data_IF_596933416779
#
_entry.id   IF_596933416779
#
_cell.length_a   1.000
_cell.length_b   1.000
_cell.length_c   1.000
_cell.angle_alpha   90.00
_cell.angle_beta   90.00
_cell.angle_gamma   90.00
#
_symmetry.space_group_name_H-M   'P 1'
#
loop_
_entity.id
_entity.type
_entity.pdbx_description
1 polymer ?
#
# COMPACT_ATOMS: atom_id res chain seq x y z
N UNK A 1 -37.68 17.54 16.69
CA UNK A 1 -38.45 18.76 17.45
C UNK A 1 -37.34 19.97 18.17
N UNK A 2 -36.56 19.37 18.70
CA UNK A 2 -35.54 20.27 19.15
C UNK A 2 -34.59 20.62 18.40
N UNK A 3 -34.03 20.31 17.32
CA UNK A 3 -33.19 21.11 16.13
C UNK A 3 -34.14 22.05 15.54
N UNK A 4 -35.14 22.62 14.84
CA UNK A 4 -36.47 23.38 14.42
C UNK A 4 -36.41 24.39 15.52
N UNK A 5 -36.53 24.40 16.85
CA UNK A 5 -36.53 25.28 17.69
C UNK A 5 -35.20 26.39 17.87
N UNK A 6 -33.96 25.54 17.97
CA UNK A 6 -32.75 26.28 17.90
C UNK A 6 -32.54 26.65 16.66
N UNK A 7 -32.87 26.43 15.19
CA UNK A 7 -32.73 27.13 14.55
C UNK A 7 -33.77 28.31 13.76
N UNK A 8 -34.86 28.72 14.41
CA UNK A 8 -35.85 29.67 14.15
C UNK A 8 -35.31 30.66 15.47
N UNK A 9 -34.72 29.99 16.82
CA UNK A 9 -33.62 31.19 17.59
C UNK A 9 -32.73 32.02 17.20
N UNK A 10 -31.58 30.98 16.19
CA UNK A 10 -30.81 31.60 15.55
C UNK A 10 -30.78 32.13 14.34
N UNK A 11 -32.39 32.18 13.46
CA UNK A 11 -32.38 32.89 12.47
C UNK A 11 -33.32 34.51 12.83
N UNK A 12 -33.09 34.55 14.05
CA UNK A 12 -33.53 36.00 14.81
C UNK A 12 -32.56 36.85 15.25
N UNK A 13 -30.94 36.28 15.30
CA UNK A 13 -29.79 37.00 15.62
C UNK A 13 -29.22 36.64 14.61
N UNK A 14 -28.90 37.59 13.54
CA UNK A 14 -27.80 37.13 12.16
C UNK A 14 -26.07 37.24 12.98
N UNK A 15 -26.39 38.13 13.96
CA UNK A 15 -24.67 38.77 14.07
C UNK A 15 -23.94 37.74 15.52
N UNK A 16 -25.05 36.93 16.23
CA UNK A 16 -24.69 35.75 17.19
C UNK A 16 -24.20 34.81 16.20
N UNK A 17 -24.70 34.21 15.08
CA UNK A 17 -24.73 33.37 14.23
C UNK A 17 -23.74 33.42 13.50
N UNK A 18 -23.05 34.40 12.89
CA UNK A 18 -21.53 34.65 12.75
C UNK A 18 -20.51 34.44 13.83
N UNK A 19 -20.75 34.85 14.91
CA UNK A 19 -19.68 35.05 15.92
C UNK A 19 -19.55 33.55 16.39
N UNK A 20 -20.69 32.87 16.06
CA UNK A 20 -20.84 31.57 16.53
C UNK A 20 -19.79 30.50 15.99
N UNK A 21 -20.34 30.56 14.61
CA UNK A 21 -19.79 30.15 13.38
C UNK A 21 -17.75 30.28 13.37
N UNK A 22 -17.86 31.81 13.09
CA UNK A 22 -16.55 31.68 13.20
C UNK A 22 -15.95 31.21 14.77
N UNK A 23 -16.30 31.53 15.96
CA UNK A 23 -15.41 30.51 16.91
C UNK A 23 -15.52 29.21 17.09
N UNK A 24 -16.38 28.67 16.57
CA UNK A 24 -16.33 27.28 16.18
C UNK A 24 -15.18 26.57 14.70
N UNK A 25 -15.75 27.61 13.86
CA UNK A 25 -14.08 27.38 13.11
C UNK A 25 -12.79 27.59 13.56
N UNK A 26 -12.63 28.58 14.69
CA UNK A 26 -11.27 28.84 15.26
C UNK A 26 -10.88 27.91 15.92
N UNK A 27 -12.18 27.18 16.84
CA UNK A 27 -11.45 25.79 17.93
C UNK A 27 -11.64 24.65 17.13
N UNK A 28 -12.26 24.15 16.31
CA UNK A 28 -11.76 23.19 15.23
C UNK A 28 -10.81 22.98 14.36
N UNK A 29 -10.10 24.76 14.25
CA UNK A 29 -8.83 24.43 13.51
C UNK A 29 -7.50 24.17 14.73
N UNK A 30 -7.91 24.71 15.46
CA UNK A 30 -6.83 24.88 17.03
C UNK A 30 -6.79 23.61 17.43
N UNK A 31 -7.82 22.73 17.39
CA UNK A 31 -7.92 21.43 17.72
C UNK A 31 -7.31 20.40 16.48
N UNK A 32 -7.88 20.82 15.31
CA UNK A 32 -6.67 20.20 14.32
C UNK A 32 -5.67 20.38 13.94
N UNK A 33 -4.97 21.48 14.51
CA UNK A 33 -3.37 21.74 14.42
C UNK A 33 -2.75 21.39 15.86
N UNK A 34 -3.95 21.44 17.26
CA UNK A 34 -2.96 19.90 18.26
C UNK A 34 -2.92 19.00 18.05
N UNK A 35 -4.23 18.37 17.20
CA UNK A 35 -4.13 16.66 16.89
C UNK A 35 -3.03 16.59 15.82
N UNK A 36 -2.90 17.46 14.89
CA UNK A 36 -1.38 17.76 13.76
C UNK A 36 -0.14 17.51 14.39
N UNK A 37 0.18 18.44 15.52
CA UNK A 37 1.52 18.54 16.30
C UNK A 37 1.30 17.00 17.64
N UNK A 38 0.42 16.76 17.72
CA UNK A 38 0.36 15.41 18.89
C UNK A 38 1.03 13.97 17.95
N UNK A 39 0.02 13.96 16.50
CA UNK A 39 0.79 12.65 15.56
C UNK A 39 1.39 12.91 14.72
N UNK A 40 2.39 14.14 14.29
CA UNK A 40 2.63 14.77 13.36
C UNK A 40 3.16 13.81 12.39
N UNK A 41 4.13 12.72 12.89
CA UNK A 41 5.20 11.94 12.28
C UNK A 41 3.48 11.13 10.98
N UNK A 42 2.59 10.66 12.13
CA UNK A 42 1.15 9.85 11.44
C UNK A 42 0.57 10.79 10.19
N UNK A 43 0.71 11.97 10.28
CA UNK A 43 -0.22 13.17 9.24
C UNK A 43 0.91 13.70 8.36
N UNK A 44 1.93 13.21 8.60
CA UNK A 44 3.22 13.19 7.64
C UNK A 44 3.41 12.27 6.50
N UNK A 45 3.14 11.16 7.08
CA UNK A 45 3.46 9.65 6.15
C UNK A 45 2.06 10.06 5.25
N UNK A 46 0.84 9.81 6.32
CA UNK A 46 -0.37 10.25 5.25
C UNK A 46 -0.05 10.88 3.98
N UNK A 47 0.16 12.06 4.39
CA UNK A 47 0.29 13.49 3.55
C UNK A 47 1.23 12.84 2.24
N UNK A 48 2.00 11.87 2.62
CA UNK A 48 3.03 11.69 2.02
C UNK A 48 2.25 10.59 0.90
N UNK A 49 1.90 10.01 1.10
CA UNK A 49 1.11 8.29 0.74
C UNK A 49 -0.07 9.01 0.11
N UNK A 50 -0.72 10.15 0.06
CA UNK A 50 -1.63 10.72 -0.59
C UNK A 50 -1.18 11.48 -1.94
N UNK A 51 0.16 11.85 -1.88
CA UNK A 51 1.03 12.63 -2.84
C UNK A 51 1.56 11.66 -3.79
N UNK A 52 1.88 10.38 -3.15
CA UNK A 52 1.85 8.97 -4.06
C UNK A 52 1.38 8.51 -4.82
N UNK A 53 -0.12 8.73 -4.30
CA UNK A 53 -1.55 7.94 -5.07
C UNK A 53 -2.11 8.64 -6.26
N UNK A 54 -1.97 10.25 -5.75
CA UNK A 54 -1.71 11.47 -6.69
C UNK A 54 -1.03 11.01 -8.28
N UNK A 55 0.15 10.91 -8.11
CA UNK A 55 1.00 10.49 -8.87
C UNK A 55 0.69 8.79 -9.31
N UNK A 56 0.41 8.54 -8.95
CA UNK A 56 -0.14 6.59 -9.92
C UNK A 56 -1.37 7.40 -10.59
N UNK A 57 -2.13 7.97 -9.55
CA UNK A 57 -3.63 8.26 -10.55
C UNK A 57 -3.18 9.19 -11.99
N UNK A 58 -2.56 10.09 -11.75
CA UNK A 58 -1.86 11.28 -12.74
C UNK A 58 -0.91 10.10 -13.83
N UNK A 59 -0.43 9.43 -13.71
CA UNK A 59 0.41 8.25 -14.18
C UNK A 59 -0.36 7.39 -15.17
N UNK A 60 -1.60 7.02 -14.92
CA UNK A 60 -2.26 6.13 -15.49
C UNK A 60 -4.25 6.78 -15.31
N UNK A 61 -3.84 7.77 -15.52
CA UNK A 61 -5.13 8.30 -15.86
C UNK A 61 -6.74 7.91 -16.27
N UNK A 62 -6.62 7.07 -17.14
CA UNK A 62 -8.45 6.87 -17.66
C UNK A 62 -8.84 5.63 -16.84
N UNK A 63 -7.76 4.50 -17.00
CA UNK A 63 -8.39 2.75 -16.36
C UNK A 63 -7.31 2.39 -15.09
N UNK A 64 -6.77 3.58 -13.98
CA UNK A 64 -6.02 3.24 -13.52
C UNK A 64 -4.80 1.87 -13.82
N UNK A 65 -4.26 1.64 -12.61
CA UNK A 65 -3.35 0.64 -12.69
C UNK A 65 -4.35 -0.75 -12.28
N UNK A 66 -5.73 -1.11 -11.96
CA UNK A 66 -6.22 -2.21 -12.17
C UNK A 66 -6.78 -2.54 -10.59
N UNK A 67 -7.63 -2.98 -10.04
CA UNK A 67 -8.11 -3.29 -8.80
C UNK A 67 -7.08 -4.47 -8.18
N UNK A 68 -6.82 -4.02 -7.05
CA UNK A 68 -5.58 -5.04 -6.11
C UNK A 68 -4.36 -4.68 -6.65
N UNK A 69 -4.01 -3.88 -7.43
CA UNK A 69 -2.34 -3.41 -8.21
C UNK A 69 -1.83 -2.70 -7.38
N UNK A 70 -2.83 -1.97 -6.50
CA UNK A 70 -2.12 -0.52 -5.46
C UNK A 70 -1.48 -0.56 -4.73
N UNK A 71 -0.76 -1.37 -4.51
CA UNK A 71 0.09 -1.62 -3.51
C UNK A 71 1.41 -1.43 -4.21
N UNK A 72 1.43 -2.49 -5.30
CA UNK A 72 2.70 -2.60 -6.16
C UNK A 72 2.71 -1.40 -7.22
N UNK A 73 1.76 -0.61 -7.74
CA UNK A 73 1.97 0.49 -8.24
C UNK A 73 2.96 1.80 -7.23
N UNK A 74 2.25 1.70 -6.13
CA UNK A 74 2.71 2.59 -4.98
C UNK A 74 4.50 2.43 -4.71
N UNK A 75 4.36 1.01 -4.53
CA UNK A 75 6.31 1.07 -3.88
C UNK A 75 7.14 1.41 -5.50
N UNK A 76 6.65 1.19 -6.72
CA UNK A 76 7.20 1.85 -7.94
C UNK A 76 7.15 3.45 -7.90
N UNK A 77 5.97 4.01 -7.80
CA UNK A 77 5.86 5.40 -7.84
C UNK A 77 6.64 5.64 -6.86
N UNK A 78 6.74 5.61 -5.78
CA UNK A 78 7.38 6.18 -4.32
C UNK A 78 8.50 5.95 -4.60
N UNK A 79 9.25 4.68 -5.33
CA UNK A 79 10.86 4.54 -5.20
C UNK A 79 11.19 5.60 -6.82
N UNK A 80 10.23 5.98 -8.00
CA UNK A 80 10.84 6.50 -8.52
C UNK A 80 10.87 8.30 -7.84
N UNK A 81 9.62 8.62 -6.88
CA UNK A 81 9.41 10.07 -6.12
C UNK A 81 10.96 10.26 -5.95
N UNK A 82 11.60 9.36 -4.87
CA UNK A 82 12.44 9.46 -3.82
C UNK A 82 14.22 9.68 -4.96
N UNK A 83 13.97 9.01 -6.33
CA UNK A 83 15.29 8.66 -7.29
C UNK A 83 15.21 10.40 -7.78
N UNK A 84 14.24 10.57 -8.33
CA UNK A 84 14.27 12.12 -9.24
C UNK A 84 14.75 13.37 -8.77
N UNK A 85 14.91 13.21 -7.46
CA UNK A 85 15.41 14.94 -6.77
C UNK A 85 15.61 14.08 -5.02
N UNK A 86 17.06 14.81 -4.51
CA UNK A 86 16.60 15.49 -3.22
C UNK A 86 15.65 15.55 -2.82
N UNK A 87 14.92 14.57 -2.11
CA UNK A 87 13.32 15.18 -1.18
C UNK A 87 13.50 15.14 0.36
N UNK A 88 12.45 16.25 0.43
CA UNK A 88 12.83 16.60 2.09
C UNK A 88 13.23 15.51 3.03
N UNK A 89 14.15 15.39 3.90
CA UNK A 89 14.36 14.78 5.14
C UNK A 89 13.09 13.97 5.92
N UNK A 90 12.00 15.03 6.19
CA UNK A 90 11.03 14.49 6.56
C UNK A 90 10.40 13.76 5.92
N UNK A 91 10.23 13.52 4.68
CA UNK A 91 9.55 12.49 3.60
C UNK A 91 10.09 11.32 3.83
N UNK A 92 11.32 11.47 3.53
CA UNK A 92 12.05 9.55 3.48
C UNK A 92 12.26 9.63 4.97
N UNK A 93 11.97 10.04 6.09
CA UNK A 93 11.96 9.40 7.37
C UNK A 93 10.14 9.02 7.70
N UNK A 94 9.37 9.24 6.55
CA UNK A 94 8.07 8.69 7.38
C UNK A 94 7.84 7.86 6.08
N UNK A 95 8.21 7.60 4.91
CA UNK A 95 8.16 6.63 3.82
C UNK A 95 7.69 5.16 4.17
N UNK A 96 7.17 4.34 3.53
CA UNK A 96 6.50 2.78 4.17
C UNK A 96 6.30 2.21 3.13
N UNK A 97 5.76 1.11 3.49
CA UNK A 97 4.94 -0.20 2.69
C UNK A 97 3.78 -0.16 2.26
N UNK A 98 2.81 0.69 2.39
CA UNK A 98 1.38 0.68 2.88
C UNK A 98 1.26 -0.33 1.79
N UNK A 99 0.05 -1.16 2.08
CA UNK A 99 -0.87 -2.09 1.59
C UNK A 99 -1.98 -1.36 1.00
N UNK A 100 -2.41 -0.08 1.86
CA UNK A 100 -4.17 0.78 1.41
C UNK A 100 -3.24 2.10 1.68
N UNK A 101 -4.14 2.86 0.33
CA UNK A 101 -4.11 4.59 0.51
C UNK A 101 -4.38 5.16 1.71
N UNK A 102 -4.60 4.57 2.91
CA UNK A 102 -5.73 5.61 3.51
C UNK A 102 -5.95 6.57 3.28
N UNK A 103 -6.57 6.56 2.02
CA UNK A 103 -7.94 7.54 1.40
C UNK A 103 -8.52 6.24 0.03
N UNK A 104 -9.39 6.46 0.88
CA UNK A 104 -10.15 5.12 -0.24
C UNK A 104 -10.97 5.68 -1.80
N UNK A 105 -11.06 6.71 -1.57
CA UNK A 105 -12.08 7.44 -2.68
C UNK A 105 -10.07 7.62 -3.79
N UNK A 106 -9.02 7.97 -3.05
CA UNK A 106 -7.57 8.20 -4.14
C UNK A 106 -7.20 6.98 -4.44
N UNK A 107 -7.09 5.65 -3.61
CA UNK A 107 -7.39 4.48 -3.71
C UNK A 107 -7.79 3.77 -5.09
N UNK A 108 -9.23 3.93 -4.91
CA UNK A 108 -9.87 3.78 -6.24
C UNK A 108 -9.85 4.44 -7.48
N UNK A 109 -9.41 6.16 -6.95
CA UNK A 109 -9.07 6.55 -8.18
C UNK A 109 -7.58 5.94 -8.83
N UNK A 110 -6.88 5.41 -7.98
CA UNK A 110 -4.94 4.96 -8.67
C UNK A 110 -5.49 3.50 -9.50
N UNK A 111 -6.61 2.57 -8.97
CA UNK A 111 -6.97 1.76 -9.21
C UNK A 111 -8.20 1.47 -10.80
N UNK A 112 -8.64 2.35 -10.60
CA UNK A 112 -9.40 2.39 -11.82
C UNK A 112 -9.20 4.09 -12.36
N UNK A 113 -9.01 4.72 -12.48
CA UNK A 113 -8.76 5.90 -13.19
C UNK A 113 -9.71 6.93 -12.58
N UNK A 114 -9.40 8.06 -13.61
CA UNK A 114 -10.26 9.19 -13.04
C UNK A 114 -11.68 9.13 -13.56
N UNK A 115 -11.83 8.32 -14.33
CA UNK A 115 -13.04 7.73 -14.69
C UNK A 115 -14.06 7.23 -13.32
N UNK A 116 -13.49 6.22 -12.74
CA UNK A 116 -13.96 5.52 -11.97
C UNK A 116 -13.93 6.50 -10.46
N UNK A 117 -13.08 7.00 -10.50
CA UNK A 117 -12.64 8.02 -8.96
C UNK A 117 -14.09 9.35 -9.20
N UNK A 118 -14.45 9.74 -10.41
CA UNK A 118 -15.41 10.75 -10.58
C UNK A 118 -16.55 10.10 -10.52
N UNK A 119 -16.86 8.95 -10.89
CA UNK A 119 -18.35 8.13 -10.81
C UNK A 119 -18.57 8.02 -9.69
N UNK A 120 -18.06 7.42 -8.70
CA UNK A 120 -17.53 7.20 -7.27
C UNK A 120 -17.82 8.62 -6.36
N UNK A 121 -17.42 9.85 -6.68
CA UNK A 121 -17.36 10.51 -5.76
C UNK A 121 -19.15 11.67 -6.17
N UNK A 122 -19.53 11.41 -7.90
CA UNK A 122 -20.60 11.84 -7.93
C UNK A 122 -22.11 10.83 -7.29
N UNK A 123 -21.86 9.63 -7.58
CA UNK A 123 -22.41 8.50 -6.33
C UNK A 123 -22.81 8.92 -4.88
N UNK A 124 -21.67 8.70 -4.69
CA UNK A 124 -21.35 9.37 -2.84
C UNK A 124 -22.45 10.46 -2.81
N UNK A 125 -21.64 11.70 -3.26
CA UNK A 125 -21.90 12.89 -3.15
C UNK A 125 -23.67 13.15 -3.47
N UNK A 126 -24.29 12.48 -4.97
CA UNK A 126 -25.49 12.49 -4.89
C UNK A 126 -26.50 12.23 -4.06
N UNK A 127 -25.83 10.69 -3.66
CA UNK A 127 -27.33 9.98 -2.58
C UNK A 127 -26.64 10.88 -1.25
N UNK A 128 -25.51 11.61 -0.75
CA UNK A 128 -25.49 12.08 0.48
C UNK A 128 -26.35 13.22 0.28
N UNK A 129 -26.02 14.39 -1.04
CA UNK A 129 -26.96 15.46 -0.99
C UNK A 129 -28.57 14.92 -0.99
N UNK A 130 -29.24 14.25 -1.90
CA UNK A 130 -30.28 13.69 -2.04
C UNK A 130 -30.91 12.98 -0.83
N UNK A 131 -30.33 12.23 -0.28
CA UNK A 131 -30.62 12.02 1.25
C UNK A 131 -31.08 13.13 1.99
N UNK A 132 -30.02 14.16 2.55
CA UNK A 132 -30.45 15.47 3.05
C UNK A 132 -31.26 15.94 2.51
N UNK A 133 -31.46 16.45 1.53
CA UNK A 133 -32.19 17.16 1.09
C UNK A 133 -33.28 16.58 1.17
N UNK A 134 -34.10 15.32 1.40
CA UNK A 134 -34.89 14.24 1.71
C UNK A 134 -35.25 14.34 3.17
N UNK A 135 -34.57 14.63 4.04
CA UNK A 135 -34.13 14.24 5.41
C UNK A 135 -34.41 13.09 5.72
N UNK A 136 -33.31 12.25 4.98
CA UNK A 136 -33.22 10.90 5.04
C UNK A 136 -32.24 10.31 6.59
N UNK A 137 -32.27 9.98 6.97
CA UNK A 137 -31.51 10.03 8.45
C UNK A 137 -29.93 9.61 8.14
N UNK A 138 -30.44 8.45 6.99
CA UNK A 138 -28.96 7.55 6.29
C UNK A 138 -28.04 8.44 5.45
N UNK A 139 -28.50 9.37 5.09
CA UNK A 139 -27.94 10.46 4.39
C UNK A 139 -26.11 11.19 5.39
N UNK A 140 -26.86 11.27 6.84
CA UNK A 140 -25.77 12.05 7.42
C UNK A 140 -24.77 10.55 8.04
N UNK A 141 -25.22 9.71 8.44
CA UNK A 141 -24.66 8.33 8.14
C UNK A 141 -23.50 8.01 7.27
N UNK A 142 -23.81 8.05 5.69
CA UNK A 142 -23.12 7.75 4.56
C UNK A 142 -22.12 8.95 4.62
N UNK A 143 -22.51 10.44 5.27
CA UNK A 143 -21.87 11.48 4.70
C UNK A 143 -19.99 10.95 5.59
N UNK A 144 -20.83 10.49 7.08
CA UNK A 144 -19.83 10.12 8.50
C UNK A 144 -18.69 9.36 7.93
N UNK A 145 -19.57 8.12 7.00
CA UNK A 145 -18.57 6.83 6.16
C UNK A 145 -17.83 7.96 5.22
N UNK A 146 -18.55 8.27 4.26
CA UNK A 146 -17.39 8.93 3.26
C UNK A 146 -16.40 9.83 4.22
N UNK A 147 -16.62 10.38 4.52
CA UNK A 147 -15.50 11.45 5.38
C UNK A 147 -14.22 10.35 6.19
N UNK A 148 -14.96 9.31 7.07
CA UNK A 148 -14.28 8.41 7.40
C UNK A 148 -12.99 7.81 5.98
N UNK A 149 -13.69 7.57 5.18
CA UNK A 149 -12.94 7.17 4.33
C UNK A 149 -12.05 7.91 3.51
N UNK A 150 -12.08 8.84 3.71
CA UNK A 150 -11.09 9.73 3.38
C UNK A 150 -9.71 9.85 4.36
N UNK A 151 -10.23 9.81 4.87
CA UNK A 151 -8.86 9.77 6.42
C UNK A 151 -8.35 7.81 6.87
N UNK A 152 -8.67 7.17 6.14
CA UNK A 152 -8.68 5.50 6.22
C UNK A 152 -9.17 4.90 5.20
N UNK A 153 -9.00 3.31 5.94
CA UNK A 153 -9.02 2.33 4.73
C UNK A 153 -10.31 1.32 5.32
N UNK A 154 -11.68 1.83 5.52
CA UNK A 154 -12.65 0.97 5.81
C UNK A 154 -13.40 0.10 5.11
N UNK A 155 -12.94 0.20 3.47
CA UNK A 155 -13.04 -0.59 2.79
C UNK A 155 -12.07 -2.05 2.52
N UNK A 156 -11.11 -1.69 3.00
CA UNK A 156 -10.31 -3.19 3.21
C UNK A 156 -10.62 -4.28 4.21
N UNK A 157 -11.50 -3.66 5.28
CA UNK A 157 -12.42 -3.99 6.42
C UNK A 157 -13.60 -4.74 6.21
N UNK A 158 -14.37 -5.92 5.42
CA UNK A 158 -15.44 -6.55 4.41
C UNK A 158 -16.34 -6.17 5.50
N UNK A 159 -16.66 -5.79 6.57
CA UNK A 159 -18.27 -5.41 7.48
C UNK A 159 -18.48 -3.80 7.44
N UNK A 160 -17.19 -3.29 7.46
CA UNK A 160 -17.39 -1.91 6.93
C UNK A 160 -17.66 -1.29 5.51
N UNK A 161 -17.03 -2.28 4.57
CA UNK A 161 -17.16 -1.88 3.23
C UNK A 161 -19.02 -2.44 3.13
N UNK A 162 -19.45 -3.23 3.30
CA UNK A 162 -20.88 -3.75 3.37
C UNK A 162 -21.69 -2.58 4.07
N UNK A 163 -21.16 -2.14 5.00
CA UNK A 163 -21.98 -1.10 6.15
C UNK A 163 -21.97 0.25 4.94
N UNK A 164 -20.96 0.43 4.40
CA UNK A 164 -20.98 1.73 3.45
C UNK A 164 -21.65 1.64 2.39
N UNK A 165 -21.92 0.56 1.90
CA UNK A 165 -23.03 -0.27 0.51
C UNK A 165 -24.48 -0.38 1.14
N UNK A 166 -24.38 -0.99 2.17
CA UNK A 166 -26.12 -0.88 2.85
C UNK A 166 -26.52 1.43 2.95
N UNK A 167 -25.67 1.79 3.56
CA UNK A 167 -25.74 3.28 3.90
C UNK A 167 -26.12 4.08 2.23
N UNK A 168 -25.24 3.89 1.06
CA UNK A 168 -25.29 4.38 0.51
C UNK A 168 -26.52 3.73 -0.80
N UNK A 169 -27.35 2.84 -0.34
CA UNK A 169 -28.33 1.82 -1.08
C UNK A 169 -29.54 2.76 0.00
N UNK A 170 -29.63 2.73 1.02
CA UNK A 170 -30.71 2.77 2.33
C UNK A 170 -30.91 4.59 1.97
N UNK A 171 -29.42 5.55 1.72
CA UNK A 171 -29.97 7.29 1.37
C UNK A 171 -30.16 7.09 0.30
N UNK A 172 -30.04 6.50 -1.12
CA UNK A 172 -30.80 6.40 -2.18
C UNK A 172 -32.46 6.16 -2.13
N UNK A 173 -32.85 5.07 -0.97
CA UNK A 173 -34.03 5.22 -1.12
C UNK A 173 -35.15 6.14 -1.28
N UNK A 174 -35.96 6.73 -1.61
CA UNK A 174 -37.07 7.88 -1.31
C UNK A 174 -37.90 7.29 -0.23
N UNK A 175 -38.44 8.16 0.42
CA UNK A 175 -39.06 7.83 1.96
C UNK A 175 -40.22 7.94 2.15
N UNK A 176 -40.95 8.29 0.62
CA UNK A 176 -42.34 7.17 0.59
C UNK A 176 -42.68 7.30 -1.36
N UNK A 177 -41.52 6.11 -1.54
CA UNK A 177 -41.83 5.62 -2.46
C UNK A 177 -43.23 5.27 -2.54
N UNK A 178 -44.13 5.33 -3.41
CA UNK A 178 -45.32 4.73 -4.00
C UNK A 178 -45.55 2.84 -4.39
N UNK A 179 -45.89 2.04 -3.95
CA UNK A 179 -46.02 0.84 -4.39
C UNK A 179 -45.96 0.94 -6.01
N UNK A 180 -44.46 0.41 -6.50
CA UNK A 180 -44.45 0.29 -7.94
C UNK A 180 -44.77 -0.82 -8.19
N UNK A 181 -45.54 -1.26 -8.97
CA UNK A 181 -46.07 -2.48 -9.69
C UNK A 181 -45.12 -3.27 -10.14
N UNK A 182 -45.18 -4.97 -9.80
CA UNK A 182 -44.31 -5.48 -9.82
C UNK A 182 -43.41 -5.88 -11.05
N UNK A 183 -44.12 -5.69 -12.19
CA UNK A 183 -43.37 -5.01 -13.52
C UNK A 183 -42.12 -3.93 -13.68
N UNK A 184 -42.34 -3.23 -12.70
CA UNK A 184 -41.14 -2.11 -12.73
C UNK A 184 -39.95 -2.41 -11.52
N UNK A 185 -40.23 -3.64 -11.18
CA UNK A 185 -38.96 -3.81 -9.99
C UNK A 185 -38.37 -5.18 -10.60
N UNK A 186 -39.00 -5.59 -11.81
CA UNK A 186 -38.44 -6.59 -12.42
C UNK A 186 -37.02 -6.81 -12.76
N UNK A 187 -36.17 -5.65 -13.07
CA UNK A 187 -34.76 -5.72 -13.42
C UNK A 187 -34.37 -5.87 -11.25
N UNK A 188 -34.79 -5.13 -10.71
CA UNK A 188 -34.66 -5.32 -9.54
C UNK A 188 -34.40 -7.04 -8.58
N UNK A 189 -35.83 -7.66 -9.08
CA UNK A 189 -35.90 -8.96 -8.99
C UNK A 189 -34.64 -10.17 -9.65
N UNK A 190 -33.93 -9.61 -10.88
CA UNK A 190 -33.25 -10.46 -11.85
C UNK A 190 -31.64 -10.35 -10.92
N UNK A 191 -31.32 -9.01 -10.36
CA UNK A 191 -30.08 -8.84 -10.11
C UNK A 191 -29.87 -10.14 -8.52
N UNK A 192 -30.66 -10.63 -7.84
CA UNK A 192 -30.92 -11.77 -6.74
C UNK A 192 -30.56 -12.59 -7.11
N UNK A 193 -31.39 -13.29 -8.23
CA UNK A 193 -31.89 -14.27 -9.25
C UNK A 193 -30.40 -14.47 -9.80
N UNK A 194 -29.93 -13.72 -10.39
CA UNK A 194 -28.60 -13.97 -11.16
C UNK A 194 -27.53 -14.11 -10.66
N UNK A 195 -27.33 -13.41 -9.12
CA UNK A 195 -26.50 -13.16 -7.96
C UNK A 195 -26.55 -15.03 -7.75
N UNK A 196 -28.10 -15.40 -7.04
CA UNK A 196 -27.72 -16.67 -6.95
C UNK A 196 -27.09 -18.04 -7.97
N UNK A 197 -27.56 -17.70 -9.53
CA UNK A 197 -27.08 -18.12 -10.28
C UNK A 197 -25.53 -18.38 -10.87
N UNK A 198 -25.13 -17.27 -10.24
CA UNK A 198 -23.54 -17.35 -10.17
C UNK A 198 -23.09 -17.91 -8.87
N UNK A 199 -23.47 -18.35 -7.78
CA UNK A 199 -23.09 -18.22 -6.73
C UNK A 199 -22.37 -19.55 -6.08
N UNK A 200 -22.99 -20.51 -7.07
CA UNK A 200 -22.48 -22.25 -7.17
C UNK A 200 -20.75 -22.01 -7.20
N UNK A 201 -20.87 -21.44 -8.65
CA UNK A 201 -19.14 -21.06 -8.90
C UNK A 201 -18.26 -20.17 -8.58
N UNK A 202 -18.76 -19.15 -7.98
CA UNK A 202 -18.18 -18.36 -7.22
C UNK A 202 -17.69 -19.33 -5.55
N UNK A 203 -18.90 -19.75 -5.17
CA UNK A 203 -18.87 -20.27 -3.94
C UNK A 203 -17.59 -21.72 -3.93
N UNK A 204 -17.56 -22.50 -5.04
CA UNK A 204 -16.39 -23.28 -5.62
C UNK A 204 -14.90 -22.88 -5.38
N UNK A 205 -14.51 -21.57 -6.32
CA UNK A 205 -13.74 -20.70 -6.36
C UNK A 205 -13.10 -20.58 -4.81
N UNK A 206 -14.02 -19.48 -4.19
CA UNK A 206 -14.05 -19.41 -3.09
C UNK A 206 -13.75 -20.35 -1.87
N UNK A 207 -14.02 -21.52 -2.65
CA UNK A 207 -13.69 -22.83 -1.02
C UNK A 207 -12.30 -23.31 -1.46
N UNK A 208 -11.99 -23.10 -2.75
CA UNK A 208 -10.69 -23.42 -3.21
C UNK A 208 -9.60 -23.04 -2.62
N UNK A 209 -9.81 -21.52 -2.75
CA UNK A 209 -9.07 -20.54 -2.34
C UNK A 209 -8.63 -20.44 -0.94
N UNK A 210 -9.70 -20.73 0.02
CA UNK A 210 -9.83 -20.84 1.26
C UNK A 210 -8.80 -22.12 1.76
N UNK A 211 -8.98 -23.08 1.37
CA UNK A 211 -8.70 -24.34 1.47
C UNK A 211 -7.17 -24.13 1.38
N UNK A 212 -6.89 -23.53 0.01
CA UNK A 212 -5.43 -23.47 -0.28
C UNK A 212 -4.12 -22.07 0.67
N UNK A 213 -5.65 -21.43 1.23
CA UNK A 213 -5.24 -21.00 2.10
C UNK A 213 -4.23 -21.33 3.19
N UNK A 214 -5.56 -22.22 4.01
CA UNK A 214 -4.94 -23.04 5.06
C UNK A 214 -3.99 -23.59 4.95
N UNK A 215 -4.23 -24.57 3.74
CA UNK A 215 -2.66 -24.90 3.48
C UNK A 215 -1.47 -24.81 3.89
N UNK A 216 -1.18 -23.33 2.89
CA UNK A 216 -0.44 -22.75 2.90
C UNK A 216 -0.35 -22.44 4.36
N UNK A 217 -0.96 -21.70 5.24
CA UNK A 217 -0.68 -21.25 6.62
C UNK A 217 0.00 -23.09 7.83
N UNK A 218 -0.62 -23.98 7.31
CA UNK A 218 0.26 -25.03 7.83
C UNK A 218 1.76 -25.33 7.41
N UNK A 219 2.00 -25.05 6.14
CA UNK A 219 3.39 -25.28 5.41
C UNK A 219 3.82 -24.27 6.29
N UNK A 220 3.54 -22.85 6.14
CA UNK A 220 4.13 -21.63 6.57
C UNK A 220 5.13 -21.72 8.03
N UNK A 221 4.64 -22.88 9.27
CA UNK A 221 5.06 -22.86 10.14
C UNK A 221 6.64 -23.89 10.09
N UNK A 222 6.62 -24.46 9.11
CA UNK A 222 8.23 -25.03 8.71
C UNK A 222 9.26 -24.08 8.45
N UNK A 223 9.10 -22.83 8.14
CA UNK A 223 10.03 -21.43 7.61
C UNK A 223 10.34 -21.70 9.46
N UNK A 224 9.67 -21.83 9.93
CA UNK A 224 10.77 -21.72 11.16
C UNK A 224 11.45 -22.42 11.96
N UNK A 225 11.32 -24.02 11.16
CA UNK A 225 12.36 -25.16 11.25
C UNK A 225 13.48 -24.99 9.99
N UNK A 226 13.20 -24.49 9.73
CA UNK A 226 14.43 -24.03 7.75
C UNK A 226 14.16 -25.32 7.20
N UNK A 227 12.70 -25.92 7.15
CA UNK A 227 12.63 -26.82 6.46
C UNK A 227 11.57 -26.46 4.61
N UNK A 228 12.60 -25.73 4.32
CA UNK A 228 12.78 -24.80 3.34
C UNK A 228 11.62 -26.30 2.04
N UNK A 229 12.46 -27.21 2.02
CA UNK A 229 11.81 -28.04 0.64
C UNK A 229 10.42 -28.35 0.98
N UNK A 230 9.92 -28.19 2.04
CA UNK A 230 8.65 -28.65 2.13
C UNK A 230 7.46 -27.39 1.38
N UNK A 231 8.38 -26.56 1.81
CA UNK A 231 7.54 -24.94 1.54
C UNK A 231 7.89 -25.07 -0.73
N UNK A 232 8.65 -25.66 -1.21
CA UNK A 232 8.56 -25.31 -2.36
C UNK A 232 7.93 -26.23 -2.79
N UNK A 233 7.58 -27.95 -2.17
CA UNK A 233 7.00 -28.33 -3.19
C UNK A 233 5.32 -27.74 -2.62
N UNK A 234 5.11 -27.82 -1.72
CA UNK A 234 3.48 -27.35 -1.40
C UNK A 234 3.56 -25.99 -2.27
N UNK A 235 4.53 -25.26 -2.04
CA UNK A 235 3.77 -23.73 -3.08
C UNK A 235 4.15 -24.43 -4.06
N UNK A 236 4.68 -25.17 -5.15
CA UNK A 236 4.32 -25.30 -6.64
C UNK A 236 3.24 -25.91 -6.48
N UNK A 237 2.43 -26.74 -5.79
CA UNK A 237 0.96 -26.93 -5.95
C UNK A 237 -0.22 -26.12 -5.66
N UNK A 238 0.11 -25.25 -4.86
CA UNK A 238 -0.79 -24.06 -4.32
C UNK A 238 -0.35 -22.34 -5.05
N UNK A 239 0.84 -22.34 -5.89
CA UNK A 239 1.00 -21.55 -7.10
C UNK A 239 -0.52 -21.40 -7.87
N UNK A 240 -0.74 -21.77 -8.59
CA UNK A 240 -2.13 -21.91 -9.33
C UNK A 240 -3.29 -21.07 -8.87
N UNK A 241 -3.10 -21.32 -7.70
CA UNK A 241 -4.32 -20.92 -6.77
C UNK A 241 -4.11 -19.65 -5.89
N UNK A 242 -3.03 -19.43 -5.65
CA UNK A 242 -2.13 -18.20 -5.01
C UNK A 242 -1.54 -17.10 -5.61
N UNK A 243 -1.31 -17.16 -6.32
CA UNK A 243 -0.30 -16.23 -7.86
C UNK A 243 -0.75 -15.19 -7.51
N UNK A 244 -1.91 -14.62 -6.89
CA UNK A 244 -2.28 -13.31 -6.66
C UNK A 244 -2.05 -12.74 -5.10
N UNK A 245 -1.72 -13.82 -4.20
CA UNK A 245 -1.65 -13.41 -2.80
C UNK A 245 0.44 -12.86 -2.51
N UNK A 246 0.28 -11.63 -2.37
CA UNK A 246 1.81 -11.07 -2.54
C UNK A 246 2.56 -11.95 -1.23
N UNK A 247 2.00 -12.44 -0.25
CA UNK A 247 2.47 -13.20 0.76
C UNK A 247 2.73 -14.44 0.65
N UNK A 248 1.96 -15.35 -0.40
CA UNK A 248 2.34 -16.42 -0.16
C UNK A 248 3.58 -16.29 -1.24
N UNK A 249 3.65 -14.98 -2.25
CA UNK A 249 4.47 -15.25 -3.21
C UNK A 249 6.14 -14.54 -2.49
N UNK A 250 5.93 -13.71 -1.64
CA UNK A 250 7.21 -13.69 -0.78
C UNK A 250 7.48 -14.94 -0.04
N UNK A 251 7.09 -15.44 0.54
CA UNK A 251 7.44 -16.55 1.53
C UNK A 251 7.96 -17.83 0.56
N UNK A 252 7.26 -18.15 -0.61
CA UNK A 252 7.81 -19.21 -1.71
C UNK A 252 8.63 -18.94 -2.36
N UNK A 253 8.53 -17.68 -2.99
CA UNK A 253 10.13 -17.06 -3.34
C UNK A 253 11.43 -17.01 -2.30
N UNK A 254 10.94 -16.64 -1.29
CA UNK A 254 12.15 -16.72 0.19
C UNK A 254 12.62 -18.53 0.23
N UNK A 255 11.42 -19.69 0.05
CA UNK A 255 11.89 -20.68 0.19
C UNK A 255 12.69 -21.17 -1.31
N UNK A 256 12.58 -20.57 -2.58
CA UNK A 256 12.88 -21.04 -3.43
C UNK A 256 14.56 -20.46 -3.20
N UNK A 257 14.76 -19.36 -3.26
CA UNK A 257 16.07 -18.37 -2.57
C UNK A 257 16.86 -19.64 -1.60
N UNK A 258 16.26 -20.14 -0.36
CA UNK A 258 17.11 -20.79 0.59
C UNK A 258 17.17 -21.81 0.01
N UNK A 259 16.67 -22.93 -0.81
CA UNK A 259 16.77 -23.76 -1.80
C UNK A 259 17.87 -23.74 -2.98
N UNK A 260 18.20 -22.73 -3.34
CA UNK A 260 19.18 -22.23 -4.21
C UNK A 260 18.39 -22.16 -5.67
N UNK A 261 17.51 -22.64 -6.01
CA UNK A 261 16.51 -22.31 -7.33
C UNK A 261 16.61 -20.72 -7.20
N UNK A 262 17.48 -19.93 -7.28
CA UNK A 262 17.35 -18.68 -7.40
C UNK A 262 16.35 -17.67 -9.13
N UNK A 263 16.47 -18.67 -10.12
CA UNK A 263 16.16 -18.84 -11.40
C UNK A 263 14.37 -18.44 -11.13
N UNK A 264 13.87 -19.61 -10.75
CA UNK A 264 12.27 -19.91 -10.15
C UNK A 264 12.00 -18.65 -9.41
N UNK A 265 12.90 -18.41 -7.71
CA UNK A 265 12.95 -17.32 -6.85
C UNK A 265 12.71 -16.10 -7.99
N UNK A 266 13.84 -15.73 -8.52
CA UNK A 266 13.45 -14.23 -9.29
C UNK A 266 11.89 -13.90 -9.97
N UNK A 267 11.44 -14.80 -10.51
CA UNK A 267 10.23 -15.52 -11.70
C UNK A 267 9.06 -14.93 -10.43
N UNK A 268 8.97 -15.66 -9.08
CA UNK A 268 7.81 -15.15 -8.28
C UNK A 268 7.95 -14.15 -7.70
N UNK A 269 9.26 -13.84 -7.22
CA UNK A 269 9.33 -12.18 -6.43
C UNK A 269 8.97 -11.06 -7.81
N UNK A 270 9.22 -11.27 -8.71
CA UNK A 270 8.89 -10.00 -9.35
C UNK A 270 7.47 -10.19 -9.32
N UNK A 271 6.52 -11.16 -9.82
CA UNK A 271 4.88 -11.71 -9.97
C UNK A 271 4.48 -10.82 -8.54
N UNK A 272 5.10 -11.05 -7.09
CA UNK A 272 5.12 -10.20 -5.73
C UNK A 272 5.38 -8.56 -6.16
N UNK A 273 6.59 -8.36 -6.50
CA UNK A 273 6.65 -7.08 -6.82
C UNK A 273 5.60 -5.89 -7.30
N UNK A 274 4.96 -7.02 -8.41
CA UNK A 274 3.15 -6.28 -8.98
C UNK A 274 2.67 -6.25 -8.13
N UNK A 275 2.79 -6.82 -6.91
CA UNK A 275 1.00 -7.12 -6.20
C UNK A 275 2.01 -6.21 -4.64
N UNK A 276 2.71 -5.87 -3.87
CA UNK A 276 3.32 -5.38 -3.08
C UNK A 276 4.57 -4.33 -3.00
N UNK A 277 4.48 -3.52 -2.11
CA UNK A 277 5.02 -2.17 -1.79
C UNK A 277 5.96 -2.40 -1.27
N UNK A 278 6.44 -3.62 -0.77
CA UNK A 278 7.44 -3.83 0.40
C UNK A 278 8.84 -4.21 -0.64
N UNK A 279 10.05 -3.49 -0.40
CA UNK A 279 11.46 -3.66 -1.24
C UNK A 279 12.07 -4.89 -0.66
N UNK A 280 11.77 -6.24 0.82
CA UNK A 280 12.21 -6.97 0.84
C UNK A 280 11.71 -8.10 -0.41
N UNK A 281 11.08 -8.11 -1.19
CA UNK A 281 11.00 -8.59 -2.41
C UNK A 281 12.41 -8.18 -3.74
N UNK A 282 12.61 -7.02 -3.80
CA UNK A 282 13.82 -6.62 -4.81
C UNK A 282 14.88 -6.68 -3.79
N UNK A 283 15.08 -6.98 -2.36
CA UNK A 283 16.30 -7.20 -1.78
C UNK A 283 16.80 -8.96 -2.04
N UNK A 284 15.47 -9.63 -1.75
CA UNK A 284 15.78 -10.91 -2.17
C UNK A 284 16.30 -11.75 -3.57
N UNK A 285 15.48 -10.73 -4.64
CA UNK A 285 16.05 -10.67 -6.30
C UNK A 285 17.44 -10.55 -6.20
N UNK A 286 17.81 -9.38 -5.43
CA UNK A 286 19.28 -9.18 -5.66
C UNK A 286 19.93 -9.73 -5.29
N UNK A 287 20.30 -10.35 -4.01
CA UNK A 287 20.81 -11.65 -3.58
C UNK A 287 20.79 -12.86 -4.33
N UNK A 288 19.48 -12.94 -5.04
CA UNK A 288 19.79 -13.81 -6.37
C UNK A 288 20.43 -14.04 -7.45
N UNK A 289 20.35 -12.12 -7.87
CA UNK A 289 21.13 -12.06 -8.99
C UNK A 289 22.83 -12.14 -8.91
N UNK A 290 22.77 -11.45 -7.43
CA UNK A 290 24.29 -11.63 -7.05
C UNK A 290 25.17 -13.41 -7.28
N UNK A 291 23.86 -14.34 -6.60
CA UNK A 291 24.37 -15.68 -6.76
C UNK A 291 24.34 -16.33 -8.55
N UNK A 292 24.04 -15.69 -9.29
CA UNK A 292 23.85 -15.90 -10.44
C UNK A 292 24.94 -15.39 -11.20
N UNK A 293 25.52 -14.13 -10.53
CA UNK A 293 26.68 -13.60 -11.50
C UNK A 293 26.11 -12.34 -11.89
N UNK A 294 25.21 -12.14 -12.02
CA UNK A 294 23.82 -10.79 -12.58
C UNK A 294 24.01 -9.80 -12.02
N UNK A 295 25.06 -9.20 -11.65
CA UNK A 295 25.69 -8.39 -10.68
C UNK A 295 24.74 -6.83 -11.05
N UNK A 296 25.02 -6.47 -12.24
CA UNK A 296 23.65 -5.11 -12.66
C UNK A 296 22.59 -5.27 -12.42
N UNK A 297 21.88 -6.18 -12.52
CA UNK A 297 20.74 -6.73 -11.86
C UNK A 297 20.44 -6.58 -10.30
N UNK A 298 21.55 -7.29 -9.97
CA UNK A 298 21.75 -7.12 -8.09
C UNK A 298 21.67 -5.96 -7.89
N UNK A 299 22.07 -4.60 -8.39
CA UNK A 299 22.97 -3.60 -7.95
C UNK A 299 21.47 -2.75 -8.46
N UNK A 300 20.73 -2.71 -9.65
CA UNK A 300 19.19 -2.65 -10.17
C UNK A 300 18.55 -2.50 -8.77
N UNK A 301 18.16 -3.73 -8.36
CA UNK A 301 17.29 -4.45 -7.55
C UNK A 301 17.47 -3.79 -6.20
N UNK A 302 18.80 -3.56 -5.96
CA UNK A 302 19.17 -2.92 -4.15
C UNK A 302 19.05 -1.24 -4.15
N UNK A 303 18.96 -0.60 -5.68
CA UNK A 303 18.89 0.69 -5.68
C UNK A 303 17.62 1.61 -5.83
N UNK A 304 16.44 0.50 -6.41
CA UNK A 304 15.11 0.30 -6.46
C UNK A 304 14.76 0.42 -4.53
N UNK A 305 14.77 -1.12 -4.29
CA UNK A 305 14.94 -1.53 -2.47
C UNK A 305 14.73 -0.29 -1.56
N UNK A 306 15.81 0.72 -1.91
CA UNK A 306 16.42 2.02 -1.86
C UNK A 306 15.83 2.70 -1.73
N UNK A 307 15.32 3.30 -2.90
CA UNK A 307 14.72 4.17 -3.02
C UNK A 307 12.85 4.37 -2.92
N UNK A 308 12.74 2.83 -2.57
CA UNK A 308 11.24 2.49 -1.83
C UNK A 308 11.19 2.97 -0.96
N UNK A 309 12.13 2.89 0.36
CA UNK A 309 12.24 3.30 1.35
C UNK A 309 13.90 3.94 2.04
N UNK A 310 13.88 5.17 1.80
CA UNK A 310 15.17 5.61 1.83
C UNK A 310 15.65 5.59 3.48
N UNK A 311 14.99 5.50 4.35
CA UNK A 311 16.04 5.67 5.82
C UNK A 311 16.25 4.00 6.00
N UNK A 312 15.80 2.70 5.22
CA UNK A 312 16.03 1.60 5.79
C UNK A 312 17.59 1.70 5.18
N UNK A 313 18.47 0.77 6.26
CA UNK A 313 19.97 0.43 6.29
C UNK A 313 20.23 -0.41 5.18
N UNK A 314 19.40 -1.69 5.55
CA UNK A 314 19.77 -2.86 4.78
C UNK A 314 19.95 -2.78 3.04
N UNK A 315 19.04 -2.28 2.60
CA UNK A 315 19.51 -2.10 1.08
C UNK A 315 21.14 -1.51 0.80
N UNK A 316 21.47 -0.44 1.52
CA UNK A 316 22.36 -0.24 1.20
C UNK A 316 23.83 -0.92 1.84
N UNK A 317 23.57 -1.21 2.68
CA UNK A 317 24.14 -2.54 3.60
C UNK A 317 24.57 -3.60 2.17
N UNK A 318 23.68 -3.81 1.63
CA UNK A 318 23.71 -4.88 0.60
C UNK A 318 24.47 -4.62 -0.53
N UNK A 319 24.20 -3.44 -1.10
CA UNK A 319 24.71 -2.76 -1.75
C UNK A 319 26.59 -2.52 -1.68
N UNK A 320 26.83 -2.32 -0.36
CA UNK A 320 28.06 -1.70 -0.03
C UNK A 320 28.75 -2.96 -0.26
N UNK A 321 28.29 -4.17 0.03
CA UNK A 321 28.83 -5.65 0.12
C UNK A 321 29.02 -6.35 -1.54
N UNK A 322 27.77 -5.94 -2.05
CA UNK A 322 27.57 -6.46 -3.76
C UNK A 322 29.15 -5.14 -4.62
N UNK A 323 29.37 -4.57 -4.09
CA UNK A 323 30.43 -3.22 -4.84
C UNK A 323 31.84 -4.04 -4.19
N UNK A 324 31.99 -4.04 -2.85
CA UNK A 324 32.88 -4.91 -2.26
C UNK A 324 33.06 -6.26 -2.74
N UNK A 325 32.27 -7.33 -3.05
CA UNK A 325 32.54 -8.49 -3.81
C UNK A 325 32.63 -8.56 -5.44
N UNK A 326 32.80 -7.65 -5.68
CA UNK A 326 32.98 -7.07 -7.56
C UNK A 326 34.02 -6.43 -7.45
N UNK A 327 34.94 -5.61 -6.65
CA UNK A 327 36.05 -5.36 -6.46
C UNK A 327 35.81 -3.56 -6.97
N UNK A 328 34.64 -3.20 -6.55
CA UNK A 328 34.22 -1.75 -6.58
C UNK A 328 34.33 -1.07 -5.75
N UNK A 329 36.00 -1.25 -5.15
CA UNK A 329 35.91 -0.59 -3.94
C UNK A 329 35.50 0.60 -3.64
N UNK A 330 36.02 1.12 -4.18
CA UNK A 330 35.42 3.04 -4.27
C UNK A 330 34.21 3.49 -3.77
N UNK A 331 33.20 2.55 -4.57
CA UNK A 331 31.82 2.25 -4.57
C UNK A 331 31.43 1.74 -3.44
N UNK A 332 31.60 0.96 -2.86
CA UNK A 332 31.66 0.11 -1.83
C UNK A 332 31.85 1.09 -0.28
N UNK A 333 33.15 2.23 -0.38
CA UNK A 333 33.37 2.58 0.62
C UNK A 333 31.87 3.87 0.33
N UNK A 334 32.25 4.51 -0.92
CA UNK A 334 31.41 5.96 -0.70
C UNK A 334 29.60 5.32 -0.72
N UNK A 335 29.33 4.03 -0.49
CA UNK A 335 28.00 3.30 0.06
C UNK A 335 28.26 3.41 0.98
N UNK A 336 28.90 2.58 1.76
CA UNK A 336 28.98 2.74 3.46
C UNK A 336 29.09 4.09 4.06
N UNK A 337 29.72 5.08 3.60
CA UNK A 337 29.74 6.18 4.25
C UNK A 337 28.36 6.37 4.17
N UNK A 338 27.42 6.33 3.07
CA UNK A 338 26.41 7.25 2.89
C UNK A 338 25.35 6.28 3.91
N UNK A 339 25.54 4.75 3.88
CA UNK A 339 24.82 3.79 4.66
C UNK A 339 24.69 4.25 6.49
N UNK A 340 26.37 4.70 7.06
CA UNK A 340 26.95 5.17 7.90
C UNK A 340 26.22 6.54 8.49
N UNK A 341 25.87 7.14 7.10
CA UNK A 341 25.24 8.44 8.06
C UNK A 341 23.90 8.90 7.84
N UNK A 342 23.20 7.54 7.32
CA UNK A 342 22.01 7.54 7.69
C UNK A 342 20.66 7.52 8.89
N UNK A 343 19.99 8.56 8.91
CA UNK A 343 19.24 9.07 9.91
C UNK A 343 18.57 7.45 10.11
N UNK A 344 18.51 6.33 10.78
CA UNK A 344 17.86 5.04 11.17
C UNK A 344 16.69 5.71 11.96
N UNK A 345 14.94 5.21 11.44
CA UNK A 345 13.99 5.13 12.31
C UNK A 345 14.05 4.16 13.16
N UNK A 346 14.78 3.22 13.26
CA UNK A 346 15.01 2.13 14.67
C UNK A 346 15.97 1.67 14.52
N UNK A 347 16.78 1.56 15.70
CA UNK A 347 17.75 0.99 16.17
C UNK A 347 17.59 -0.43 16.54
N UNK A 348 18.15 -1.68 16.19
CA UNK A 348 18.17 -2.82 16.82
C UNK A 348 19.78 -3.90 16.83
N UNK A 349 19.76 -4.76 17.21
CA UNK A 349 20.72 -5.38 17.13
C UNK A 349 21.57 -5.48 15.78
N UNK A 350 20.41 -6.13 15.12
CA UNK A 350 20.81 -6.03 13.40
C UNK A 350 20.81 -5.01 12.59
N UNK A 351 21.06 -3.68 13.26
CA UNK A 351 21.32 -2.61 12.38
C UNK A 351 22.55 -2.33 13.24
N UNK A 352 23.14 -2.76 13.82
CA UNK A 352 24.79 -1.95 14.82
C UNK A 352 25.13 -3.45 13.84
N UNK A 353 24.93 -4.33 14.15
CA UNK A 353 26.16 -5.39 13.33
C UNK A 353 26.23 -5.26 11.63
N UNK A 354 25.35 -4.31 11.12
CA UNK A 354 25.27 -3.77 9.56
C UNK A 354 26.39 -2.52 9.98
N UNK A 355 26.21 -1.54 10.74
CA UNK A 355 26.74 -1.17 10.69
C UNK A 355 28.26 -1.54 11.06
N UNK A 356 28.59 -1.90 11.95
CA UNK A 356 30.21 -2.65 12.29
C UNK A 356 30.65 -3.19 11.63
N UNK A 357 29.53 -4.11 10.01
CA UNK A 357 30.52 -4.43 9.31
C UNK A 357 30.56 -3.39 8.07
N UNK A 358 30.01 -2.71 8.03
CA UNK A 358 30.22 -1.43 6.95
C UNK A 358 31.25 -0.29 7.59
N UNK A 359 31.86 -0.61 8.72
CA UNK A 359 33.18 0.58 8.80
C UNK A 359 34.29 -0.33 8.82
N UNK A 360 33.49 -1.67 8.86
CA UNK A 360 35.26 -2.86 8.51
C UNK A 360 35.51 -2.35 6.97
N UNK A 361 34.43 -2.41 6.04
CA UNK A 361 34.83 -1.98 4.95
C UNK A 361 35.26 -1.03 4.61
N UNK A 362 35.13 0.37 5.32
CA UNK A 362 36.00 1.31 5.68
C UNK A 362 37.50 1.08 5.38
N UNK A 363 37.87 0.13 6.39
CA UNK A 363 39.37 0.30 6.49
C UNK A 363 40.09 -0.70 5.87
N UNK A 364 38.96 -1.73 5.59
CA UNK A 364 39.89 -2.19 4.43
C UNK A 364 40.95 -1.62 3.45
N UNK A 365 42.11 -2.36 3.39
CA UNK A 365 43.14 -1.61 2.34
C UNK A 365 42.97 -1.79 1.10
N UNK A 366 42.66 -1.13 0.17
CA UNK A 366 42.20 -1.14 -0.89
C UNK A 366 43.45 -1.88 -1.72
N UNK A 367 42.64 -3.02 -1.96
CA UNK A 367 43.72 -4.10 -2.84
C UNK A 367 43.61 -3.67 -4.09
N UNK A 368 45.04 -2.88 -4.67
CA UNK A 368 45.25 -2.54 -5.89
C UNK A 368 45.82 -4.17 -7.07
N UNK A 369 44.90 -3.80 -7.44
CA UNK A 369 45.19 -5.06 -8.43
C UNK A 369 45.96 -4.17 -9.25
N UNK A 370 47.54 -5.13 -9.37
CA UNK A 370 48.75 -4.14 -10.56
C UNK A 370 48.16 -5.12 -11.47
N UNK A 371 48.23 -3.95 -12.68
CA UNK A 371 48.38 -4.41 -13.87
C UNK A 371 49.32 -5.70 -13.85
N UNK A 372 49.26 -6.59 -14.24
CA UNK A 372 50.14 -7.90 -14.53
C UNK A 372 50.98 -7.10 -15.71
N UNK A 373 52.29 -6.63 -15.14
CA UNK A 373 53.25 -6.29 -16.48
C UNK A 373 53.59 -7.25 -17.23
N UNK A 374 52.85 -7.51 -18.74
CA UNK A 374 53.62 -7.93 -19.79
C UNK A 374 54.82 -7.63 -19.77
N UNK A 375 55.77 -8.81 -19.29
CA UNK A 375 57.13 -9.25 -19.73
C UNK A 375 57.37 -9.88 -21.23
N UNK A 376 57.68 -9.34 -21.72
CA UNK A 376 58.17 -9.84 -23.02
C UNK A 376 58.75 -11.31 -23.15
#
# INVERSE_FOLDING_TARGET
RIGGRLWLKYKRRPFHTGISAVAALALTSLLAVGIYHAKRPSADGRLLMWKIDSRVLLRHPLWGVGPGNFAGAFGREQAAYFAEEERPRQEQLVAGCPESGFNEFLQFGAETGIIGFVLLLSLTGTAVVGAIRRRNPFGYGLFGAAVFACFSYPWSVLPLRLLFVVLLAAACTPRNAPHRGLLRNLPLLLLPVAGAACWPGLYDRYAVRVEAQRQWREVRLWMHSERYDYLVEDGERLYGTLSEDFRFLYDYGYALHKTGDYRRSNVVLQQGMQLSSDPMFHNIAAKNYEALGAYDEAERALRQAHAMIPHRLYPLYLLARLYAATGRSEEARTTARRALNLKLKVESVQTREMQEELQKLLHEPTVQTQPESCNE
#
